data_IF_228897311800
#
_entry.id   IF_228897311800
#
_cell.length_a   1.000
_cell.length_b   1.000
_cell.length_c   1.000
_cell.angle_alpha   90.00
_cell.angle_beta   90.00
_cell.angle_gamma   90.00
#
_symmetry.space_group_name_H-M   'P 1'
#
loop_
_entity.id
_entity.type
_entity.pdbx_description
1 polymer ?
#
# COMPACT_ATOMS: atom_id res chain seq x y z
N UNK A 1 -2.54 -4.30 36.10
CA UNK A 1 -2.61 -4.86 34.92
C UNK A 1 -2.86 -3.74 34.15
N UNK A 2 -1.46 -3.15 33.35
CA UNK A 2 -1.53 -2.30 32.24
C UNK A 2 -1.42 -3.15 31.31
N UNK A 3 -2.82 -3.31 30.17
CA UNK A 3 -2.54 -3.11 28.57
C UNK A 3 -2.02 -2.07 28.31
N UNK A 4 -0.69 -2.07 27.90
CA UNK A 4 -0.26 -0.87 26.93
C UNK A 4 -1.34 -0.72 25.52
N UNK A 5 -2.14 0.25 25.27
CA UNK A 5 -3.05 -0.05 24.35
C UNK A 5 -1.74 0.42 22.81
N UNK A 6 -0.64 -0.56 22.33
CA UNK A 6 0.04 -0.19 20.80
C UNK A 6 -0.50 0.80 20.05
N UNK A 7 -0.50 1.49 20.34
CA UNK A 7 -0.84 2.44 19.19
C UNK A 7 -0.56 2.54 18.17
N UNK A 8 -0.68 1.57 17.23
CA UNK A 8 0.39 1.56 16.22
C UNK A 8 -0.07 2.40 14.88
N UNK A 9 1.33 3.10 14.51
CA UNK A 9 0.68 4.55 13.80
C UNK A 9 0.20 4.13 12.61
N UNK A 10 -1.47 4.77 12.73
CA UNK A 10 -2.46 4.71 11.69
C UNK A 10 -1.95 5.60 10.14
N UNK A 11 -1.19 4.99 9.22
CA UNK A 11 -0.66 5.22 8.35
C UNK A 11 -1.76 5.44 7.20
N UNK A 12 -1.87 6.30 6.25
CA UNK A 12 -3.20 5.92 5.42
C UNK A 12 -2.86 5.48 4.28
N UNK A 13 -4.33 5.12 3.53
CA UNK A 13 -4.20 4.53 2.16
C UNK A 13 -4.70 5.78 1.50
N UNK A 14 -4.08 5.56 0.29
CA UNK A 14 -4.61 6.81 -0.90
C UNK A 14 -5.20 6.28 -2.26
N UNK A 15 -5.62 6.73 -2.89
CA UNK A 15 -5.82 6.52 -4.24
C UNK A 15 -5.52 7.74 -5.48
N UNK A 16 -4.50 7.55 -6.21
CA UNK A 16 -3.96 8.36 -7.30
C UNK A 16 -3.90 7.37 -8.28
N UNK A 17 -4.90 7.77 -9.71
CA UNK A 17 -4.87 7.25 -11.08
C UNK A 17 -4.79 8.25 -11.88
N UNK A 18 -4.16 8.01 -13.27
CA UNK A 18 -4.60 9.16 -13.80
C UNK A 18 -6.11 9.26 -14.77
N UNK A 19 -6.10 7.97 -14.92
CA UNK A 19 -8.06 7.88 -15.76
C UNK A 19 -8.19 6.75 -15.00
N UNK A 20 -9.38 6.46 -15.59
CA UNK A 20 -10.31 5.10 -14.60
C UNK A 20 -9.51 3.81 -16.12
N UNK A 21 -9.57 2.66 -15.71
CA UNK A 21 -9.13 1.88 -17.15
C UNK A 21 -7.55 1.46 -16.90
N UNK A 22 -7.07 0.19 -18.18
CA UNK A 22 -5.86 -0.56 -18.03
C UNK A 22 -4.79 0.53 -18.59
N UNK A 23 -5.23 1.41 -19.00
CA UNK A 23 -4.17 2.69 -20.17
C UNK A 23 -3.61 3.47 -18.69
N UNK A 24 -4.31 4.08 -17.88
CA UNK A 24 -3.61 5.26 -17.30
C UNK A 24 -3.34 4.84 -15.47
N UNK A 25 -3.21 3.42 -15.73
CA UNK A 25 -2.40 3.14 -14.88
C UNK A 25 -1.34 4.28 -14.04
N UNK A 26 -1.35 4.49 -12.62
CA UNK A 26 0.09 5.58 -11.95
C UNK A 26 0.93 4.46 -11.53
N UNK A 27 2.03 4.92 -11.54
CA UNK A 27 3.34 4.19 -11.67
C UNK A 27 3.28 3.38 -9.98
N UNK A 28 3.34 2.12 -9.76
CA UNK A 28 3.46 1.59 -8.64
C UNK A 28 4.61 1.68 -7.48
N UNK A 29 4.95 2.95 -7.32
CA UNK A 29 5.36 3.46 -6.28
C UNK A 29 4.59 4.38 -5.46
N UNK A 30 5.48 5.39 -4.15
CA UNK A 30 4.84 6.50 -3.18
C UNK A 30 5.32 7.81 -3.67
N UNK A 31 6.27 7.81 -5.01
CA UNK A 31 6.71 9.09 -5.24
C UNK A 31 5.60 10.30 -5.18
N UNK A 32 4.86 10.47 -5.71
CA UNK A 32 3.62 11.42 -5.77
C UNK A 32 2.60 11.28 -4.75
N UNK A 33 3.20 10.91 -3.61
CA UNK A 33 2.84 11.05 -2.06
C UNK A 33 2.60 12.16 -1.56
N UNK A 34 1.39 13.09 -1.60
CA UNK A 34 1.61 14.22 -0.49
C UNK A 34 1.48 14.45 0.62
N UNK A 35 2.24 15.00 1.69
CA UNK A 35 2.10 14.77 2.89
C UNK A 35 1.40 15.84 3.65
N UNK A 36 0.05 15.30 4.26
CA UNK A 36 -1.01 16.05 4.77
C UNK A 36 -1.14 15.83 6.51
N UNK A 37 -1.26 16.77 7.16
CA UNK A 37 -1.68 16.93 8.57
C UNK A 37 -0.63 16.19 9.35
N UNK A 38 -0.91 14.52 9.98
CA UNK A 38 0.39 14.16 10.81
C UNK A 38 0.60 12.87 10.13
N UNK A 39 0.10 12.65 8.71
CA UNK A 39 0.77 11.70 8.12
C UNK A 39 1.82 11.72 6.75
N UNK A 40 2.84 11.88 7.22
CA UNK A 40 4.20 11.80 6.93
C UNK A 40 4.08 10.68 5.71
N UNK A 41 4.59 9.70 5.91
CA UNK A 41 4.29 8.64 5.04
C UNK A 41 2.88 7.95 4.81
N UNK A 42 2.82 7.15 3.62
CA UNK A 42 1.77 6.29 3.63
C UNK A 42 1.80 4.72 4.09
N UNK A 43 0.50 3.98 3.95
CA UNK A 43 0.58 2.52 3.92
C UNK A 43 0.46 1.94 3.28
N UNK A 44 -0.50 2.44 1.99
CA UNK A 44 -1.03 2.12 0.69
C UNK A 44 -1.38 3.16 -0.48
N UNK A 45 -1.40 2.69 -1.92
CA UNK A 45 -1.60 3.47 -2.40
C UNK A 45 -2.20 2.63 -3.48
N UNK A 46 -4.02 2.99 -4.70
CA UNK A 46 -4.13 2.54 -5.58
C UNK A 46 -3.86 3.06 -6.29
N UNK A 47 -2.70 2.15 -7.50
CA UNK A 47 -2.71 2.64 -8.60
C UNK A 47 -3.16 2.53 -10.12
N UNK A 48 -3.88 1.80 -9.98
CA UNK A 48 -4.86 0.83 -11.05
C UNK A 48 -6.31 0.80 -10.68
N UNK A 49 -7.52 1.40 -11.88
CA UNK A 49 -8.76 1.06 -11.31
C UNK A 49 -9.29 0.33 -12.45
N UNK A 50 -10.28 -0.57 -12.50
CA UNK A 50 -11.11 -0.94 -13.22
C UNK A 50 -10.58 -1.89 -14.34
N UNK A 51 -9.24 -2.91 -13.65
CA UNK A 51 -8.36 -3.25 -14.26
C UNK A 51 -9.26 -5.52 -14.41
N UNK A 52 -9.07 -5.61 -16.25
CA UNK A 52 -9.07 -6.96 -16.34
C UNK A 52 -8.20 -7.60 -15.92
N UNK A 53 -8.35 -8.52 -15.01
CA UNK A 53 -7.75 -9.49 -14.63
C UNK A 53 -8.16 -10.90 -14.04
N UNK A 54 -7.52 -12.04 -15.38
CA UNK A 54 -8.47 -13.17 -15.15
C UNK A 54 -9.73 -13.23 -15.77
N UNK A 55 -10.50 -12.35 -16.12
CA UNK A 55 -12.00 -12.34 -16.13
C UNK A 55 -12.81 -11.62 -15.41
N UNK A 56 -11.97 -11.07 -14.26
CA UNK A 56 -12.83 -9.96 -12.95
C UNK A 56 -11.94 -8.24 -13.32
N UNK A 57 -13.11 -7.89 -12.32
CA UNK A 57 -12.69 -6.04 -12.49
C UNK A 57 -11.99 -5.89 -11.58
N UNK A 58 -10.68 -5.73 -11.19
CA UNK A 58 -9.92 -5.53 -10.29
C UNK A 58 -9.41 -4.16 -10.04
N UNK A 59 -8.99 -3.68 -8.36
CA UNK A 59 -8.35 -2.29 -8.39
C UNK A 59 -6.92 -2.98 -7.75
N UNK A 60 -6.11 -2.04 -8.85
CA UNK A 60 -4.85 -2.39 -8.05
C UNK A 60 -4.07 -1.76 -6.82
N UNK A 61 -3.36 -2.35 -6.33
CA UNK A 61 -3.06 -1.57 -5.11
C UNK A 61 -1.20 -1.83 -4.70
N UNK A 62 -0.48 -0.92 -4.46
CA UNK A 62 1.18 -1.39 -3.52
C UNK A 62 0.57 -1.21 -1.79
N UNK A 63 1.13 -1.47 -1.47
CA UNK A 63 1.28 -1.52 0.18
C UNK A 63 2.98 -1.09 0.86
N UNK A 64 2.92 -0.72 1.36
CA UNK A 64 3.96 -0.10 2.20
C UNK A 64 4.70 -1.86 2.80
N UNK A 65 5.87 -2.53 2.73
CA UNK A 65 5.99 -3.38 3.71
C UNK A 65 5.99 -2.75 5.32
N UNK A 66 5.04 -3.65 6.32
CA UNK A 66 5.97 -3.64 7.64
C UNK A 66 7.24 -3.97 8.27
N UNK A 67 8.04 -2.94 8.87
CA UNK A 67 9.25 -3.79 9.20
C UNK A 67 8.62 -4.52 10.29
N UNK A 68 8.70 -6.61 10.20
CA UNK A 68 8.56 -7.40 11.34
C UNK A 68 9.88 -6.81 11.56
N UNK A 69 9.93 -6.62 12.75
CA UNK A 69 11.28 -6.54 13.83
C UNK A 69 11.15 -8.16 14.21
N UNK A 70 11.57 -8.98 13.31
CA UNK A 70 11.83 -10.02 14.13
C UNK A 70 13.21 -9.97 14.68
N UNK A 71 13.25 -10.13 15.72
CA UNK A 71 14.34 -10.11 16.98
C UNK A 71 14.79 -11.93 16.60
N UNK A 72 15.53 -11.82 15.89
CA UNK A 72 16.23 -13.46 14.85
C UNK A 72 16.79 -12.72 13.94
N UNK A 73 18.25 -12.54 13.94
CA UNK A 73 19.10 -12.00 12.83
C UNK A 73 19.12 -12.78 11.28
N UNK A 74 18.05 -12.41 9.89
CA UNK A 74 18.34 -12.44 8.69
C UNK A 74 17.98 -11.47 8.51
N UNK A 75 18.49 -10.08 7.79
CA UNK A 75 18.02 -9.37 7.24
C UNK A 75 17.96 -9.62 5.95
N UNK A 76 17.11 -10.02 5.39
CA UNK A 76 16.75 -9.83 4.07
C UNK A 76 15.96 -8.80 3.56
N UNK A 77 16.75 -7.83 2.97
CA UNK A 77 15.93 -6.87 2.27
C UNK A 77 15.06 -6.95 0.94
N UNK A 78 14.08 -7.84 1.35
CA UNK A 78 12.99 -8.21 0.22
C UNK A 78 11.94 -7.41 -0.24
N UNK A 79 12.39 -6.81 -1.62
CA UNK A 79 11.85 -5.90 -2.42
C UNK A 79 9.98 -5.87 -1.80
N UNK A 80 9.71 -4.62 -2.42
CA UNK A 80 7.71 -4.26 -2.00
C UNK A 80 7.22 -5.50 -2.17
N UNK A 81 6.66 -5.97 -1.24
CA UNK A 81 6.08 -7.33 -1.47
C UNK A 81 4.36 -6.63 -2.46
N UNK A 82 4.40 -6.94 -3.29
CA UNK A 82 2.97 -6.36 -4.38
C UNK A 82 2.03 -7.52 -3.95
N UNK A 83 1.40 -7.25 -2.55
CA UNK A 83 0.46 -8.03 -2.07
C UNK A 83 -1.49 -7.98 -2.54
N UNK A 84 -2.32 -8.48 -3.26
CA UNK A 84 -3.49 -9.14 -3.16
C UNK A 84 -4.01 -8.08 -3.70
N UNK A 85 -4.98 -8.58 -4.71
CA UNK A 85 -6.28 -8.23 -5.16
C UNK A 85 -7.07 -7.52 -4.18
N UNK A 86 -7.56 -6.59 -3.86
CA UNK A 86 -9.22 -5.71 -3.08
C UNK A 86 -10.06 -6.07 -3.82
N UNK A 87 -10.96 -6.39 -3.57
CA UNK A 87 -12.17 -7.01 -3.84
C UNK A 87 -12.93 -6.09 -2.48
N UNK A 88 -13.64 -4.91 -3.08
CA UNK A 88 -14.63 -4.72 -1.78
C UNK A 88 -16.14 -4.81 -2.90
#
# INVERSE_FOLDING_TARGET
MLISSIKLPRKPRYWNVGKIGPNDEDPPNFDNFRPFGPWKTPAAKQFGQVERVCGHIVNRNIYKPSKILLNSGIGRNKAADIGGIGLE
#
